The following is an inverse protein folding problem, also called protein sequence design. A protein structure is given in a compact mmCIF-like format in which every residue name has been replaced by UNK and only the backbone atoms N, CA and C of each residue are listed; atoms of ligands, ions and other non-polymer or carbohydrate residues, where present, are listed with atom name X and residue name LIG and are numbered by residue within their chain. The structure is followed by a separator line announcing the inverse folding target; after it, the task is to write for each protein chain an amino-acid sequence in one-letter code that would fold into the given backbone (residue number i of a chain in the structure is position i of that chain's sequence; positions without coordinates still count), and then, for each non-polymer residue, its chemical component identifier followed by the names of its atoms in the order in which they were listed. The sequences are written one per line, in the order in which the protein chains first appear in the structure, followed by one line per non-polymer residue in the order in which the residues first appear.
data_IF_784855331222
#
_entry.id   IF_784855331222
#
_cell.length_a   1.000
_cell.length_b   1.000
_cell.length_c   1.000
_cell.angle_alpha   90.00
_cell.angle_beta   90.00
_cell.angle_gamma   90.00
#
_symmetry.space_group_name_H-M   'P 1'
#
loop_
_entity.id
_entity.type
_entity.pdbx_description
1 polymer ?
#
# COMPACT_ATOMS: atom_id res chain seq x y z
N UNK A 1 36.03 39.39 74.45
CA UNK A 1 34.79 38.83 74.62
C UNK A 1 34.40 38.56 73.45
N UNK A 2 34.14 36.89 73.32
CA UNK A 2 34.10 36.21 72.33
C UNK A 2 32.75 35.33 71.53
N UNK A 3 32.81 36.14 70.16
CA UNK A 3 31.93 36.19 69.17
C UNK A 3 32.43 34.73 68.62
N UNK A 4 31.65 33.08 68.97
CA UNK A 4 31.38 32.73 67.42
C UNK A 4 31.07 32.45 66.30
N UNK A 5 31.20 32.49 65.51
CA UNK A 5 30.43 32.34 63.87
C UNK A 5 30.40 31.31 63.73
N UNK A 6 28.97 30.79 63.60
CA UNK A 6 28.49 29.43 62.81
C UNK A 6 28.50 29.59 61.61
N UNK A 7 29.72 28.88 60.83
CA UNK A 7 29.63 28.92 59.59
C UNK A 7 28.49 27.65 59.49
N UNK A 8 27.41 27.90 58.28
CA UNK A 8 26.20 26.78 57.82
C UNK A 8 26.86 26.35 56.45
N UNK A 9 27.24 25.20 56.52
CA UNK A 9 27.74 24.37 55.07
C UNK A 9 26.88 24.07 54.59
N UNK A 10 25.52 25.03 53.21
CA UNK A 10 24.87 24.51 52.94
C UNK A 10 25.25 23.71 51.58
N UNK A 11 24.76 22.16 51.57
CA UNK A 11 24.94 21.04 50.68
C UNK A 11 23.99 21.84 49.62
N UNK A 12 24.63 21.75 48.55
CA UNK A 12 23.79 22.16 46.74
C UNK A 12 24.01 20.68 46.78
N UNK A 13 23.01 20.07 46.50
CA UNK A 13 23.16 18.51 45.59
C UNK A 13 22.64 18.70 44.35
N UNK A 14 23.65 18.24 43.41
CA UNK A 14 22.94 18.40 41.95
C UNK A 14 22.37 17.64 41.72
N UNK A 15 20.69 17.85 40.83
CA UNK A 15 19.94 17.33 40.61
C UNK A 15 20.28 16.96 39.11
N UNK A 16 20.51 15.65 38.95
CA UNK A 16 20.78 14.77 37.99
C UNK A 16 19.33 15.10 36.66
N UNK A 17 19.60 15.99 35.69
CA UNK A 17 18.09 15.25 34.80
C UNK A 17 18.80 14.23 34.03
N UNK A 18 18.20 13.34 33.94
CA UNK A 18 18.15 12.12 33.06
C UNK A 18 16.49 12.46 31.99
N UNK A 19 18.10 13.19 31.09
CA UNK A 19 16.75 12.95 29.60
C UNK A 19 16.65 11.62 29.27
N UNK A 20 15.82 11.23 29.64
CA UNK A 20 15.49 9.91 28.82
C UNK A 20 14.79 10.37 27.14
N UNK A 21 15.66 9.67 26.24
CA UNK A 21 15.87 9.78 25.01
C UNK A 21 14.51 8.34 24.80
N UNK A 22 13.57 8.46 25.08
CA UNK A 22 12.43 7.66 24.33
C UNK A 22 12.24 8.03 22.49
N UNK A 23 12.95 6.87 22.27
CA UNK A 23 13.29 6.30 20.70
C UNK A 23 11.56 5.60 20.84
N UNK A 24 10.70 6.89 20.55
CA UNK A 24 9.65 6.37 19.87
C UNK A 24 9.59 5.33 18.47
N UNK A 25 9.40 3.91 19.11
CA UNK A 25 9.46 3.10 18.20
C UNK A 25 8.14 3.61 17.10
N UNK A 26 8.65 3.08 15.64
CA UNK A 26 7.16 3.65 14.49
C UNK A 26 6.11 2.99 14.70
N UNK A 27 5.00 3.29 14.59
CA UNK A 27 3.60 2.53 14.74
C UNK A 27 3.21 1.78 13.51
N UNK A 28 3.13 0.93 13.62
CA UNK A 28 2.73 -0.20 12.69
C UNK A 28 1.29 1.04 12.05
N UNK A 29 1.35 1.38 10.62
CA UNK A 29 0.39 2.08 9.84
C UNK A 29 -0.56 1.35 9.83
N UNK A 30 -1.76 1.86 10.54
CA UNK A 30 -2.70 0.55 10.75
C UNK A 30 -3.66 1.19 9.27
N UNK A 31 -3.43 -0.02 8.35
CA UNK A 31 -4.17 0.12 7.07
C UNK A 31 -5.50 -0.31 7.62
N UNK A 32 -7.22 1.15 7.07
CA UNK A 32 -7.94 0.70 7.85
C UNK A 32 -8.73 -0.49 6.84
N UNK A 33 -9.65 -1.41 8.11
CA UNK A 33 -10.17 -2.00 7.41
C UNK A 33 -10.82 -2.39 6.18
N UNK A 34 -10.67 -2.90 5.31
CA UNK A 34 -11.83 -2.47 3.89
C UNK A 34 -12.80 -3.60 4.47
N UNK A 35 -13.26 -2.39 4.40
CA UNK A 35 -15.35 -3.34 5.55
C UNK A 35 -15.75 -3.97 4.41
N UNK A 36 -15.76 -5.72 4.80
CA UNK A 36 -17.24 -6.01 3.53
C UNK A 36 -18.03 -5.81 3.71
N UNK A 37 -18.39 -5.24 2.60
CA UNK A 37 -19.87 -4.68 2.32
C UNK A 37 -20.37 -3.06 2.27
N UNK A 38 -19.02 -2.74 1.60
CA UNK A 38 -19.52 -0.91 1.48
C UNK A 38 -20.32 -0.89 -0.04
N UNK A 39 -21.41 -0.45 0.44
CA UNK A 39 -22.57 -0.36 -0.89
C UNK A 39 -21.81 -0.43 -2.16
N UNK A 40 -22.10 -1.01 -3.23
CA UNK A 40 -21.57 -0.55 -4.73
C UNK A 40 -22.11 0.34 -5.09
N UNK A 41 -21.30 1.68 -5.11
CA UNK A 41 -21.81 2.85 -5.64
C UNK A 41 -21.91 2.92 -7.30
N UNK A 42 -21.24 2.08 -8.03
CA UNK A 42 -20.85 2.17 -9.45
C UNK A 42 -21.81 0.85 -9.87
N UNK A 43 -22.84 1.13 -10.83
CA UNK A 43 -23.43 -0.36 -11.55
C UNK A 43 -22.55 -0.83 -12.14
N UNK A 44 -21.39 -0.52 -12.45
CA UNK A 44 -20.21 -1.35 -13.26
C UNK A 44 -19.32 -1.77 -12.23
N UNK A 45 -19.28 -1.98 -11.53
CA UNK A 45 -18.38 -2.54 -10.19
C UNK A 45 -18.29 -3.23 -10.35
N UNK A 46 -17.07 -4.60 -10.42
CA UNK A 46 -17.08 -5.83 -10.68
C UNK A 46 -16.51 -6.14 -9.48
N UNK A 47 -15.69 -6.24 -8.67
CA UNK A 47 -15.08 -6.41 -7.60
C UNK A 47 -13.84 -5.16 -7.03
N UNK A 48 -13.98 -5.13 -5.60
CA UNK A 48 -13.10 -4.00 -4.65
C UNK A 48 -12.32 -4.84 -3.90
N UNK A 49 -10.80 -4.30 -3.96
CA UNK A 49 -9.90 -4.77 -2.91
C UNK A 49 -8.97 -4.21 -3.07
N UNK A 50 -7.73 -4.94 -3.13
CA UNK A 50 -6.29 -4.75 -3.19
C UNK A 50 -5.54 -4.82 -4.38
N UNK A 51 -4.99 -3.81 -4.89
CA UNK A 51 -4.03 -4.11 -6.03
C UNK A 51 -2.53 -4.21 -5.74
N UNK A 52 -1.91 -4.93 -6.28
CA UNK A 52 -0.62 -4.60 -6.19
C UNK A 52 0.35 -4.67 -8.14
N UNK A 53 1.03 -4.99 -7.93
CA UNK A 53 2.02 -4.87 -9.31
C UNK A 53 3.11 -5.63 -9.25
N UNK A 54 3.53 -6.24 -10.65
CA UNK A 54 4.77 -7.46 -10.98
C UNK A 54 6.00 -6.56 -10.61
N UNK A 55 6.64 -6.88 -9.97
CA UNK A 55 8.64 -6.39 -9.79
C UNK A 55 9.25 -6.95 -10.98
N UNK A 56 10.34 -6.54 -11.14
CA UNK A 56 10.99 -6.41 -12.41
C UNK A 56 11.42 -7.80 -12.76
N UNK A 57 11.47 -8.74 -11.97
CA UNK A 57 12.07 -10.10 -12.21
C UNK A 57 10.92 -11.14 -13.16
N UNK A 58 9.62 -10.45 -13.13
CA UNK A 58 8.53 -11.16 -14.77
C UNK A 58 8.87 -10.61 -15.95
N UNK A 59 9.44 -9.50 -16.01
CA UNK A 59 9.63 -8.98 -17.55
C UNK A 59 10.03 -10.31 -18.69
N UNK A 60 9.38 -10.72 -19.25
CA UNK A 60 9.70 -11.75 -20.49
C UNK A 60 9.44 -13.36 -19.87
N UNK A 61 8.83 -13.35 -18.93
CA UNK A 61 8.08 -14.62 -18.25
C UNK A 61 6.64 -14.83 -19.18
N UNK A 62 6.49 -16.37 -19.34
CA UNK A 62 4.79 -16.49 -19.64
C UNK A 62 4.08 -15.71 -18.87
N UNK A 63 3.06 -15.54 -19.06
CA UNK A 63 1.73 -15.33 -18.21
C UNK A 63 0.88 -16.10 -18.54
N UNK A 64 -0.20 -17.00 -17.92
CA UNK A 64 -0.58 -17.94 -17.56
C UNK A 64 -1.93 -18.23 -19.12
N UNK A 65 -2.21 -17.03 -19.91
CA UNK A 65 -2.89 -16.91 -21.17
C UNK A 65 -1.60 -17.77 -22.17
N UNK A 66 -0.30 -17.33 -21.83
CA UNK A 66 0.71 -17.80 -23.07
C UNK A 66 1.53 -16.75 -23.28
N UNK A 67 0.87 -15.06 -23.13
CA UNK A 67 1.18 -13.95 -23.63
C UNK A 67 2.90 -13.89 -22.76
N UNK A 68 4.15 -13.46 -23.44
CA UNK A 68 4.91 -12.78 -22.81
C UNK A 68 4.86 -11.35 -22.39
N UNK A 69 4.95 -11.70 -20.71
CA UNK A 69 4.72 -10.68 -19.72
C UNK A 69 5.98 -8.96 -20.18
N UNK A 70 5.42 -8.07 -20.51
CA UNK A 70 5.55 -6.76 -20.79
C UNK A 70 4.96 -5.59 -19.52
N UNK A 71 6.29 -5.71 -18.44
CA UNK A 71 6.02 -4.46 -17.89
C UNK A 71 5.53 -3.17 -18.52
N UNK A 72 5.66 -2.90 -19.84
CA UNK A 72 5.19 -1.58 -20.03
C UNK A 72 3.86 -1.74 -20.54
N UNK A 73 3.16 -2.75 -21.11
CA UNK A 73 2.02 -2.82 -21.70
C UNK A 73 0.64 -2.89 -20.08
N UNK A 74 -0.26 -2.22 -21.17
CA UNK A 74 -1.61 -2.15 -20.14
C UNK A 74 -2.02 -3.37 -19.88
N UNK A 75 -2.04 -4.31 -19.09
CA UNK A 75 -2.13 -5.75 -18.79
C UNK A 75 -2.22 -5.68 -17.10
N UNK A 76 -3.00 -6.94 -16.68
CA UNK A 76 -3.48 -7.26 -15.61
C UNK A 76 -3.48 -9.11 -15.13
N UNK A 77 -3.46 -9.71 -14.06
CA UNK A 77 -3.51 -10.93 -13.69
C UNK A 77 -4.92 -10.58 -12.55
N UNK A 78 -6.05 -11.25 -12.81
CA UNK A 78 -7.43 -11.37 -12.38
C UNK A 78 -7.55 -12.70 -11.94
N UNK A 79 -8.05 -13.00 -10.91
CA UNK A 79 -8.63 -14.89 -10.76
C UNK A 79 -9.12 -15.75 -11.65
N UNK A 80 -10.58 -14.69 -11.78
CA UNK A 80 -11.68 -15.41 -12.76
C UNK A 80 -12.14 -14.88 -13.86
N UNK A 81 -11.96 -13.47 -14.51
CA UNK A 81 -12.11 -13.17 -15.27
C UNK A 81 -11.80 -13.92 -16.85
N UNK A 82 -12.20 -13.65 -17.57
CA UNK A 82 -11.76 -14.37 -19.27
C UNK A 82 -10.38 -13.51 -19.52
N UNK A 83 -9.47 -14.08 -19.85
CA UNK A 83 -8.24 -13.60 -20.53
C UNK A 83 -9.40 -12.20 -21.86
N UNK A 84 -8.46 -11.68 -21.92
CA UNK A 84 -8.89 -10.46 -23.11
C UNK A 84 -9.97 -9.54 -22.46
N UNK A 85 -10.42 -9.65 -21.54
CA UNK A 85 -11.42 -9.14 -20.65
C UNK A 85 -10.51 -7.36 -20.34
N UNK A 86 -11.28 -6.50 -20.64
CA UNK A 86 -10.64 -5.31 -20.44
C UNK A 86 -11.58 -4.71 -19.05
N UNK A 87 -10.85 -3.86 -18.32
CA UNK A 87 -11.52 -3.98 -16.84
C UNK A 87 -10.67 -2.56 -16.41
N UNK A 88 -12.04 -1.61 -16.29
CA UNK A 88 -11.22 -0.47 -15.66
C UNK A 88 -10.99 -0.28 -14.23
N UNK A 89 -9.66 -0.20 -13.90
CA UNK A 89 -9.08 -0.17 -12.50
C UNK A 89 -8.90 1.67 -12.33
N UNK A 90 -9.71 1.47 -10.76
CA UNK A 90 -9.63 2.86 -10.10
C UNK A 90 -9.31 3.23 -9.41
N UNK A 91 -8.36 3.91 -8.77
CA UNK A 91 -8.09 3.91 -7.46
C UNK A 91 -8.52 5.34 -6.50
N UNK A 92 -9.72 4.82 -5.63
CA UNK A 92 -10.35 5.61 -5.16
C UNK A 92 -9.77 6.66 -4.14
N UNK A 93 -8.54 6.51 -3.75
CA UNK A 93 -7.44 7.42 -3.07
C UNK A 93 -7.40 8.66 -3.86
N UNK A 94 -7.12 8.76 -5.01
CA UNK A 94 -6.62 9.98 -5.85
C UNK A 94 -7.94 10.09 -7.13
N UNK A 95 -8.53 9.28 -7.47
CA UNK A 95 -9.46 9.24 -8.43
C UNK A 95 -8.60 9.09 -9.84
N UNK A 96 -7.81 8.06 -10.16
CA UNK A 96 -6.88 7.64 -11.12
C UNK A 96 -7.59 6.68 -11.80
N UNK A 97 -7.29 6.22 -13.00
CA UNK A 97 -7.94 5.42 -13.38
C UNK A 97 -7.13 4.75 -14.41
N UNK A 98 -7.24 3.40 -14.92
CA UNK A 98 -6.50 2.85 -16.05
C UNK A 98 -7.47 1.97 -16.75
N UNK A 99 -7.24 1.34 -17.50
CA UNK A 99 -8.06 0.63 -18.49
C UNK A 99 -7.05 -0.63 -19.14
N UNK A 100 -7.09 -1.89 -18.36
CA UNK A 100 -6.13 -3.21 -18.36
C UNK A 100 -6.72 -4.53 -19.04
N UNK A 101 -5.89 -5.11 -19.80
CA UNK A 101 -6.35 -6.20 -20.23
C UNK A 101 -5.63 -7.18 -19.53
N UNK A 102 -6.90 -8.42 -19.32
CA UNK A 102 -6.57 -9.48 -18.24
C UNK A 102 -5.73 -10.55 -19.42
N UNK A 103 -3.98 -10.68 -18.69
CA UNK A 103 -3.94 -11.78 -19.35
C UNK A 103 -3.50 -12.92 -18.36
N UNK A 104 -3.11 -12.53 -17.35
CA UNK A 104 -2.81 -13.59 -16.19
C UNK A 104 -3.57 -13.73 -15.70
N UNK A 105 -3.48 -15.31 -14.52
CA UNK A 105 -4.23 -15.36 -13.01
C UNK A 105 -3.61 -15.13 -12.21
N UNK A 106 -3.75 -15.25 -11.16
CA UNK A 106 -3.96 -14.30 -9.78
C UNK A 106 -4.53 -12.83 -9.18
N UNK A 107 -4.06 -12.28 -8.16
CA UNK A 107 -3.10 -12.79 -7.22
C UNK A 107 -3.73 -14.30 -6.39
N UNK A 108 -2.63 -14.78 -5.92
CA UNK A 108 -2.83 -15.96 -5.16
C UNK A 108 -2.81 -15.50 -3.37
N UNK A 109 -2.62 -14.23 -3.27
CA UNK A 109 -2.59 -13.48 -1.98
C UNK A 109 -3.92 -13.03 -1.48
N UNK A 110 -4.21 -13.33 -0.14
CA UNK A 110 -5.98 -13.09 0.22
C UNK A 110 -6.24 -11.55 0.28
N UNK A 111 -7.02 -10.99 0.24
CA UNK A 111 -7.63 -9.38 0.15
C UNK A 111 -6.61 -9.01 -1.62
N UNK A 112 -5.87 -9.53 -2.08
CA UNK A 112 -5.83 -8.67 -3.39
C UNK A 112 -6.72 -9.40 -4.62
N UNK A 113 -7.01 -8.78 -5.46
CA UNK A 113 -7.92 -8.75 -6.41
C UNK A 113 -7.40 -8.28 -7.71
N UNK A 114 -6.12 -7.71 -8.07
CA UNK A 114 -5.87 -7.79 -9.20
C UNK A 114 -4.43 -7.60 -8.93
N UNK A 115 -2.87 -7.85 -9.86
CA UNK A 115 -2.03 -7.37 -9.84
C UNK A 115 -1.41 -6.94 -11.34
N UNK A 116 -1.29 -5.61 -11.43
CA UNK A 116 -0.64 -5.02 -12.94
C UNK A 116 0.18 -4.80 -12.97
N UNK A 117 0.71 -4.66 -14.45
CA UNK A 117 1.77 -4.30 -14.88
C UNK A 117 2.10 -2.52 -14.75
N UNK A 118 3.87 -2.53 -14.44
CA UNK A 118 4.46 -1.36 -13.56
C UNK A 118 3.69 -0.13 -14.67
N UNK A 119 3.27 -0.39 -15.94
CA UNK A 119 2.96 0.60 -16.97
C UNK A 119 1.45 1.52 -16.12
N UNK A 120 0.79 -0.08 -15.85
CA UNK A 120 -0.86 0.38 -15.10
C UNK A 120 -0.60 0.97 -14.10
N UNK A 121 0.23 0.53 -13.47
CA UNK A 121 0.49 0.60 -11.57
C UNK A 121 0.55 2.19 -11.54
N UNK A 122 1.98 2.57 -13.15
CA UNK A 122 2.13 4.22 -12.57
C UNK A 122 0.81 5.12 -13.12
N UNK A 123 0.14 4.42 -13.55
CA UNK A 123 -1.36 5.53 -14.23
C UNK A 123 -2.19 5.72 -13.02
N UNK A 124 -2.24 4.84 -12.32
CA UNK A 124 -3.39 5.06 -10.81
C UNK A 124 -2.76 5.35 -9.21
N UNK A 125 -0.95 5.52 -9.69
CA UNK A 125 -0.57 6.30 -8.90
C UNK A 125 0.48 5.49 -7.64
N UNK A 126 -0.31 3.61 -8.22
CA UNK A 126 0.58 2.45 -7.02
C UNK A 126 2.15 2.66 -6.80
N UNK A 127 2.71 2.89 -7.87
CA UNK A 127 4.29 2.61 -7.98
C UNK A 127 4.65 2.81 -6.29
N UNK A 128 5.08 3.81 -5.95
CA UNK A 128 5.38 4.23 -4.36
C UNK A 128 4.62 3.56 -3.19
N UNK A 129 3.40 3.28 -3.51
CA UNK A 129 2.75 2.44 -2.43
C UNK A 129 2.52 0.58 -2.61
N UNK A 130 3.31 0.08 -3.58
CA UNK A 130 3.57 -0.99 -3.81
C UNK A 130 2.04 -1.64 -3.79
N UNK A 131 1.27 -1.62 -2.69
CA UNK A 131 -0.34 -2.07 -2.89
C UNK A 131 -1.13 -0.89 -2.35
N UNK A 132 -2.40 -0.85 -2.76
CA UNK A 132 -3.37 0.21 -2.62
C UNK A 132 -4.68 -0.54 -2.73
N UNK A 133 -5.89 -0.09 -2.03
CA UNK A 133 -7.13 -0.36 -2.86
C UNK A 133 -7.43 -0.07 -3.74
N UNK A 134 -8.47 -0.40 -4.60
CA UNK A 134 -9.01 -0.25 -6.05
C UNK A 134 -10.13 -1.04 -6.31
N UNK A 135 -11.18 -0.28 -6.73
CA UNK A 135 -12.32 -0.33 -7.80
C UNK A 135 -11.99 -0.82 -9.08
N UNK A 136 -12.87 -2.02 -9.59
CA UNK A 136 -12.84 -2.99 -10.60
C UNK A 136 -14.24 -2.68 -11.03
N UNK A 137 -13.63 -2.07 -12.35
CA UNK A 137 -15.41 -1.37 -13.39
C UNK A 137 -15.40 -2.57 -14.35
N UNK A 138 -16.45 -2.52 -14.97
CA UNK A 138 -16.64 -3.25 -16.54
C UNK A 138 -16.63 -2.10 -17.23
N UNK A 139 -15.99 -2.29 -18.70
CA UNK A 139 -15.47 -1.15 -19.68
C UNK A 139 -16.72 -1.30 -20.27
#
# INVERSE_FOLDING_TARGET
MRTLHRLRWLFLAPVLWLAACATRAPEPVAVPPVRPGAERTDPREIERGLASWYGEGFQGRKTASGEIFDANALTAAHRTLPFGTMVRVRNPANGQEVVVRINDRGPHIGGRVIDMSRAAAARVGLLRAGVAPVVLLRE
#
